data_IF_277621585608
#
_entry.id   IF_277621585608
#
_cell.length_a   1.000
_cell.length_b   1.000
_cell.length_c   1.000
_cell.angle_alpha   90.00
_cell.angle_beta   90.00
_cell.angle_gamma   90.00
#
_symmetry.space_group_name_H-M   'P 1'
#
loop_
_entity.id
_entity.type
_entity.pdbx_description
1 polymer ?
#
# COMPACT_ATOMS: atom_id res chain seq x y z
N UNK A 1 1.40 -10.75 -11.17
CA UNK A 1 1.67 -9.40 -10.42
C UNK A 1 1.98 -8.15 -11.50
N UNK A 2 1.69 -7.58 -12.07
CA UNK A 2 2.56 -6.33 -12.55
C UNK A 2 3.24 -5.96 -11.52
N UNK A 3 4.68 -5.92 -11.59
CA UNK A 3 5.42 -5.07 -10.55
C UNK A 3 5.43 -3.40 -10.40
N UNK A 4 5.18 -3.39 -8.81
CA UNK A 4 4.33 -2.50 -8.30
C UNK A 4 5.11 -0.80 -9.21
N UNK A 5 6.49 -1.53 -8.91
CA UNK A 5 7.87 -0.24 -9.32
C UNK A 5 7.45 0.60 -10.62
N UNK A 6 6.70 -0.30 -12.10
CA UNK A 6 6.42 0.44 -12.82
C UNK A 6 5.27 1.34 -13.04
N UNK A 7 4.40 1.13 -12.17
CA UNK A 7 3.05 1.96 -11.82
C UNK A 7 3.33 2.82 -10.81
N UNK A 8 4.45 3.30 -9.93
CA UNK A 8 4.74 4.70 -8.54
C UNK A 8 5.52 5.32 -9.78
N UNK A 9 5.79 5.12 -11.15
CA UNK A 9 6.12 5.94 -11.99
C UNK A 9 5.62 6.73 -12.66
N UNK A 10 4.40 6.41 -12.65
CA UNK A 10 3.27 6.94 -13.73
C UNK A 10 2.10 8.03 -12.78
N UNK A 11 2.81 8.36 -11.75
CA UNK A 11 2.43 9.58 -11.05
C UNK A 11 2.13 9.65 -9.89
N UNK A 12 1.56 10.50 -9.20
CA UNK A 12 1.52 10.55 -7.60
C UNK A 12 0.66 8.99 -6.70
N UNK A 13 0.74 9.05 -6.11
CA UNK A 13 0.41 7.58 -4.71
C UNK A 13 -0.40 8.17 -3.93
N UNK A 14 -1.42 7.57 -3.86
CA UNK A 14 -2.41 7.00 -2.45
C UNK A 14 -1.48 6.03 -1.31
N UNK A 15 -1.59 7.06 -1.13
CA UNK A 15 -1.25 5.96 0.92
C UNK A 15 -2.16 5.92 1.88
N UNK A 16 -2.51 4.57 2.64
CA UNK A 16 -3.81 4.61 2.92
C UNK A 16 -3.04 3.98 4.08
N UNK A 17 -3.12 4.64 5.72
CA UNK A 17 -2.78 4.16 7.18
C UNK A 17 -4.23 3.36 7.50
N UNK A 18 -3.77 1.96 8.17
CA UNK A 18 -4.87 1.24 8.90
C UNK A 18 -4.49 0.63 10.12
N UNK A 19 -5.38 1.15 11.36
CA UNK A 19 -5.03 0.93 12.35
C UNK A 19 -5.98 -0.46 13.03
N UNK A 20 -5.87 -1.36 13.73
CA UNK A 20 -7.10 -2.13 14.39
C UNK A 20 -6.22 -3.69 14.44
N UNK A 21 -7.03 -5.05 15.43
CA UNK A 21 -6.39 -6.07 15.47
C UNK A 21 -6.48 -6.39 14.23
N UNK A 22 -5.51 -7.53 13.89
CA UNK A 22 -5.47 -8.13 12.75
C UNK A 22 -5.71 -7.31 11.50
N UNK A 23 -5.34 -5.94 11.36
CA UNK A 23 -6.06 -4.77 10.36
C UNK A 23 -4.54 -5.76 9.16
N UNK A 24 -3.65 -6.13 8.88
CA UNK A 24 -2.91 -6.75 8.06
C UNK A 24 -3.80 -7.70 7.26
N UNK A 25 -3.81 -8.77 7.82
CA UNK A 25 -4.63 -9.71 7.09
C UNK A 25 -5.99 -9.36 6.84
N UNK A 26 -6.91 -8.48 7.52
CA UNK A 26 -8.18 -8.22 7.13
C UNK A 26 -8.08 -7.32 5.58
N UNK A 27 -6.84 -6.44 5.89
CA UNK A 27 -6.84 -5.60 4.57
C UNK A 27 -6.37 -6.57 3.12
N UNK A 28 -5.41 -7.52 3.35
CA UNK A 28 -4.82 -8.45 2.36
C UNK A 28 -6.31 -9.69 1.60
N UNK A 29 -7.18 -9.90 2.68
CA UNK A 29 -8.23 -10.25 2.47
C UNK A 29 -9.10 -9.60 1.56
N UNK A 30 -9.40 -8.93 1.49
CA UNK A 30 -10.47 -7.56 0.91
C UNK A 30 -10.04 -7.59 -0.29
N UNK A 31 -8.59 -6.68 -0.49
CA UNK A 31 -7.80 -6.76 -1.85
C UNK A 31 -7.59 -7.97 -2.49
N UNK A 32 -7.25 -8.78 -1.85
CA UNK A 32 -7.57 -10.50 -2.57
C UNK A 32 -8.89 -10.60 -3.35
N UNK A 33 -9.33 -10.52 -2.25
CA UNK A 33 -11.35 -10.52 -2.83
C UNK A 33 -11.98 -9.23 -3.66
N UNK A 34 -11.57 -8.56 -3.61
CA UNK A 34 -11.86 -6.89 -4.69
C UNK A 34 -11.57 -7.15 -5.82
N UNK A 35 -9.77 -7.74 -5.96
CA UNK A 35 -9.45 -7.75 -7.20
C UNK A 35 -9.60 -8.93 -8.11
N UNK A 36 -10.51 -9.92 -7.26
CA UNK A 36 -10.64 -11.28 -8.27
C UNK A 36 -11.99 -10.90 -8.80
N UNK A 37 -12.90 -10.00 -7.73
CA UNK A 37 -14.58 -10.09 -8.20
C UNK A 37 -14.88 -8.42 -9.27
N UNK A 38 -13.79 -7.55 -9.39
CA UNK A 38 -13.98 -6.41 -10.25
C UNK A 38 -12.60 -5.77 -11.26
N UNK A 39 -11.64 -5.85 -10.62
CA UNK A 39 -10.84 -5.16 -11.21
C UNK A 39 -9.31 -5.94 -10.69
N UNK A 40 -9.29 -7.06 -11.49
CA UNK A 40 -8.26 -7.81 -12.00
C UNK A 40 -6.71 -7.43 -12.45
N UNK A 41 -6.79 -5.75 -12.54
CA UNK A 41 -5.58 -5.41 -13.09
C UNK A 41 -5.23 -3.59 -12.00
N UNK A 42 -5.61 -3.60 -10.98
CA UNK A 42 -5.69 -2.71 -9.88
C UNK A 42 -4.21 -3.00 -9.54
N UNK A 43 -3.35 -2.42 -9.67
CA UNK A 43 -1.87 -2.10 -9.10
C UNK A 43 -2.09 -1.91 -7.19
N UNK A 44 -1.61 -2.20 -6.59
CA UNK A 44 -1.52 -1.94 -5.07
C UNK A 44 -0.25 -2.72 -3.99
N UNK A 45 -0.42 -1.80 -3.33
CA UNK A 45 0.85 -2.78 -2.65
C UNK A 45 -0.04 -2.81 -0.80
N UNK A 46 0.32 -3.85 -0.36
CA UNK A 46 -0.32 -4.39 1.23
C UNK A 46 1.01 -4.83 2.01
N UNK A 47 1.26 -4.38 3.29
CA UNK A 47 2.18 -5.09 3.93
C UNK A 47 1.85 -6.20 4.53
N UNK A 48 2.75 -6.78 4.76
CA UNK A 48 2.16 -8.71 4.77
C UNK A 48 3.07 -9.39 6.05
N UNK A 49 2.96 -7.93 7.36
CA UNK A 49 3.08 -8.38 8.55
C UNK A 49 3.06 -6.73 9.34
N UNK A 50 2.70 -7.20 10.71
CA UNK A 50 2.85 -5.82 11.50
C UNK A 50 3.73 -4.89 11.29
N UNK A 51 4.88 -5.66 11.90
CA UNK A 51 6.21 -5.22 11.49
C UNK A 51 6.52 -4.48 10.16
N UNK A 52 6.33 -4.93 9.27
CA UNK A 52 6.57 -4.07 8.00
C UNK A 52 5.96 -3.20 7.90
N UNK A 53 4.57 -3.23 8.25
CA UNK A 53 3.61 -2.19 8.11
C UNK A 53 3.97 -0.93 8.82
N UNK A 54 4.82 -0.97 10.16
CA UNK A 54 5.16 -0.13 10.94
C UNK A 54 6.52 0.56 9.79
N UNK A 55 7.13 -0.03 9.96
CA UNK A 55 8.49 0.58 8.82
C UNK A 55 8.29 1.39 7.61
N UNK A 56 7.16 0.59 7.15
CA UNK A 56 6.42 0.49 5.63
C UNK A 56 6.22 2.41 5.49
N UNK A 57 5.19 2.40 7.15
CA UNK A 57 4.29 3.42 7.26
C UNK A 57 5.36 4.94 7.09
N UNK A 58 6.51 4.55 8.26
CA UNK A 58 7.22 5.19 8.38
C UNK A 58 8.22 6.22 7.04
N UNK A 59 8.89 4.98 6.46
CA UNK A 59 9.30 5.40 4.83
C UNK A 59 8.22 6.28 3.85
N UNK A 60 7.18 5.40 3.99
CA UNK A 60 6.47 6.99 3.43
C UNK A 60 6.20 8.30 3.68
N UNK A 61 5.85 8.13 4.58
CA UNK A 61 6.15 9.81 5.81
C UNK A 61 7.25 10.46 5.28
N UNK A 62 8.24 10.05 5.68
CA UNK A 62 9.71 10.55 5.17
C UNK A 62 9.70 10.71 4.02
N UNK A 63 9.95 10.17 2.93
CA UNK A 63 9.44 10.47 1.75
C UNK A 63 8.43 11.21 1.33
N UNK A 64 7.07 11.21 1.87
CA UNK A 64 6.02 12.47 1.49
C UNK A 64 6.41 13.77 2.08
N UNK A 65 7.41 13.70 3.41
CA UNK A 65 7.53 15.25 3.71
C UNK A 65 8.73 15.76 3.12
N UNK A 66 9.73 15.13 2.98
CA UNK A 66 10.65 15.32 2.16
C UNK A 66 10.72 16.01 0.96
N UNK A 67 9.34 15.31 -0.06
CA UNK A 67 8.71 15.72 -1.37
C UNK A 67 8.18 16.69 -1.32
N UNK A 68 7.01 17.01 -0.22
CA UNK A 68 5.92 18.31 -0.20
C UNK A 68 6.56 19.62 0.44
N UNK A 69 7.62 19.23 0.87
CA UNK A 69 8.29 20.93 1.93
C UNK A 69 9.72 21.34 0.92
N UNK A 70 9.67 20.51 -0.49
CA UNK A 70 10.63 20.53 -1.33
C UNK A 70 10.25 21.75 -2.32
#
# INVERSE_FOLDING_TARGET
MKSIEVEITKGPVIGLEFAGTNCVQICQQLLNDFIKLKYQNLPYFTSQSATDAHEQLDKFYNFASMQMFA
#
